data_IF_500423265018
#
_entry.id   IF_500423265018
#
_cell.length_a   1.000
_cell.length_b   1.000
_cell.length_c   1.000
_cell.angle_alpha   90.00
_cell.angle_beta   90.00
_cell.angle_gamma   90.00
#
_symmetry.space_group_name_H-M   'P 1'
#
loop_
_entity.id
_entity.type
_entity.pdbx_description
1 polymer ?
#
# COMPACT_ATOMS: atom_id res chain seq x y z
N UNK A 1 53.90 -9.89 43.63
CA UNK A 1 53.34 -10.32 42.78
C UNK A 1 52.61 -11.23 43.30
N UNK A 2 51.43 -10.65 43.00
CA UNK A 2 50.01 -11.56 43.65
C UNK A 2 49.32 -12.25 42.60
N UNK A 3 48.83 -13.77 42.46
CA UNK A 3 48.40 -14.09 41.44
C UNK A 3 46.63 -13.51 41.76
N UNK A 4 46.02 -13.27 40.74
CA UNK A 4 44.49 -13.06 40.73
C UNK A 4 43.69 -14.05 40.26
N UNK A 5 43.03 -14.57 41.62
CA UNK A 5 42.57 -15.90 40.81
C UNK A 5 41.04 -14.98 40.46
N UNK A 6 40.84 -15.07 39.34
CA UNK A 6 39.45 -15.17 38.71
C UNK A 6 38.75 -15.89 38.33
N UNK A 7 38.10 -16.71 39.51
CA UNK A 7 37.06 -17.89 39.25
C UNK A 7 36.24 -17.51 39.95
N UNK A 8 34.74 -17.10 39.40
CA UNK A 8 33.40 -16.98 39.90
C UNK A 8 32.71 -16.91 38.24
N UNK A 9 31.70 -17.64 38.41
CA UNK A 9 30.58 -17.60 38.00
C UNK A 9 29.99 -17.63 36.68
N UNK A 10 29.68 -18.66 35.76
CA UNK A 10 29.20 -18.98 34.65
C UNK A 10 27.99 -19.62 34.10
N UNK A 11 27.58 -20.12 35.60
CA UNK A 11 26.60 -21.24 35.57
C UNK A 11 25.25 -20.68 36.09
N UNK A 12 24.89 -20.42 35.82
CA UNK A 12 22.94 -20.05 35.78
C UNK A 12 22.03 -19.46 34.83
N UNK A 13 22.52 -19.37 33.36
CA UNK A 13 21.58 -19.01 32.75
C UNK A 13 20.63 -19.92 31.65
N UNK A 14 21.10 -21.03 31.86
CA UNK A 14 20.24 -22.31 31.02
C UNK A 14 18.73 -22.62 31.86
N UNK A 15 18.23 -22.39 32.83
CA UNK A 15 17.01 -22.69 33.94
C UNK A 15 16.15 -21.65 33.70
N UNK A 16 15.95 -20.52 33.19
CA UNK A 16 14.61 -19.68 32.92
C UNK A 16 13.97 -19.88 31.42
N UNK A 17 14.52 -20.46 30.75
CA UNK A 17 13.63 -20.55 29.50
C UNK A 17 12.42 -21.49 29.05
N UNK A 18 12.46 -22.30 30.21
CA UNK A 18 11.22 -23.80 30.49
C UNK A 18 9.72 -23.40 30.64
N UNK A 19 9.73 -21.67 30.95
CA UNK A 19 8.69 -21.52 31.80
C UNK A 19 7.65 -20.89 30.99
N UNK A 20 8.01 -20.74 29.66
CA UNK A 20 6.52 -19.92 29.21
C UNK A 20 5.96 -20.80 27.91
N UNK A 21 6.12 -21.82 28.06
CA UNK A 21 4.93 -22.55 27.02
C UNK A 21 4.43 -23.90 28.13
N UNK A 22 3.60 -23.81 28.63
CA UNK A 22 2.28 -24.76 29.62
C UNK A 22 1.81 -25.51 28.28
N UNK A 23 2.12 -26.89 27.68
CA UNK A 23 1.62 -27.81 26.45
C UNK A 23 -0.25 -26.96 27.02
N UNK A 24 -0.39 -26.45 25.57
CA UNK A 24 -1.95 -26.45 24.89
C UNK A 24 -1.97 -27.24 23.69
N UNK A 25 -1.99 -29.07 24.60
CA UNK A 25 -2.91 -29.58 23.39
C UNK A 25 -4.21 -30.27 24.82
N UNK A 26 -4.91 -29.53 23.87
CA UNK A 26 -6.56 -30.04 24.92
C UNK A 26 -7.18 -30.38 23.43
N UNK A 27 -7.30 -31.74 22.75
CA UNK A 27 -8.57 -32.47 22.84
C UNK A 27 -10.10 -31.47 22.87
N UNK A 28 -10.81 -31.13 21.95
CA UNK A 28 -12.21 -30.98 22.24
C UNK A 28 -13.04 -31.83 21.31
N UNK A 29 -13.42 -33.12 21.44
CA UNK A 29 -14.44 -33.62 20.10
C UNK A 29 -15.68 -32.76 19.93
N UNK A 30 -16.50 -33.03 18.57
CA UNK A 30 -17.49 -32.41 17.87
C UNK A 30 -18.81 -32.01 18.72
N UNK A 31 -19.32 -30.75 17.82
CA UNK A 31 -21.07 -30.90 18.23
C UNK A 31 -21.29 -30.64 17.29
N UNK A 32 -21.87 -30.86 16.47
CA UNK A 32 -22.90 -30.23 15.26
C UNK A 32 -24.18 -29.94 15.69
N UNK A 33 -24.67 -29.37 16.09
CA UNK A 33 -25.76 -28.42 15.64
C UNK A 33 -25.96 -27.25 14.15
N UNK A 34 -26.56 -27.70 13.29
CA UNK A 34 -28.39 -27.85 13.02
C UNK A 34 -28.82 -26.23 12.98
N UNK A 35 -28.52 -25.93 11.36
CA UNK A 35 -29.65 -24.90 10.88
C UNK A 35 -30.77 -24.42 11.55
N UNK A 36 -31.00 -22.95 11.05
CA UNK A 36 -32.10 -22.48 10.29
C UNK A 36 -31.94 -20.79 9.88
N UNK A 37 -32.56 -20.86 8.91
CA UNK A 37 -32.61 -19.22 8.72
C UNK A 37 -34.10 -18.27 9.59
N UNK A 38 -33.52 -17.51 9.59
CA UNK A 38 -34.87 -16.59 10.03
C UNK A 38 -34.04 -15.00 10.33
N UNK A 39 -35.02 -13.80 9.19
CA UNK A 39 -35.23 -12.70 10.17
C UNK A 39 -34.57 -11.47 8.96
N UNK A 40 -35.58 -11.30 8.02
CA UNK A 40 -35.11 -9.82 7.08
C UNK A 40 -35.85 -8.73 8.21
N UNK A 41 -35.10 -7.60 8.51
CA UNK A 41 -36.03 -6.83 8.87
C UNK A 41 -35.03 -5.29 8.23
N UNK A 42 -35.91 -4.81 6.83
CA UNK A 42 -35.87 -3.57 6.34
C UNK A 42 -36.25 -2.72 7.69
N UNK A 43 -35.38 -1.51 7.80
CA UNK A 43 -35.16 -0.13 8.43
C UNK A 43 -35.21 0.96 7.64
N UNK A 44 -36.10 1.84 7.11
CA UNK A 44 -36.17 3.31 6.66
C UNK A 44 -35.52 4.14 7.42
N UNK A 45 -34.82 5.32 6.72
CA UNK A 45 -34.95 6.58 6.91
C UNK A 45 -34.02 7.04 7.88
N UNK A 46 -32.97 7.85 7.49
CA UNK A 46 -33.15 9.68 8.16
C UNK A 46 -32.03 10.38 7.16
N UNK A 47 -32.77 11.07 6.06
CA UNK A 47 -32.44 12.61 6.45
C UNK A 47 -31.24 13.33 6.74
N UNK A 48 -30.71 13.31 5.44
CA UNK A 48 -30.42 14.91 5.38
C UNK A 48 -29.87 15.97 6.24
N UNK A 49 -28.40 15.99 5.99
CA UNK A 49 -27.69 17.91 6.32
C UNK A 49 -27.45 17.29 5.49
N UNK A 50 -27.28 19.06 4.69
CA UNK A 50 -26.69 19.77 3.85
C UNK A 50 -25.97 20.71 4.62
N UNK A 51 -24.15 20.57 3.99
CA UNK A 51 -23.29 21.53 4.87
C UNK A 51 -23.16 22.29 3.75
N UNK A 52 -23.08 23.20 3.47
CA UNK A 52 -22.94 24.28 2.81
C UNK A 52 -21.40 25.29 2.84
N UNK A 53 -20.71 24.15 1.69
CA UNK A 53 -18.76 25.31 2.05
C UNK A 53 -19.06 25.94 0.53
N UNK A 54 -18.84 26.98 0.69
CA UNK A 54 -19.04 28.66 -0.25
C UNK A 54 -17.57 27.94 -1.09
N UNK A 55 -17.19 28.29 -2.04
CA UNK A 55 -16.37 27.85 -3.24
C UNK A 55 -16.07 29.53 -3.98
N UNK A 56 -14.97 30.14 -3.35
CA UNK A 56 -14.52 31.44 -3.50
C UNK A 56 -14.23 30.88 -5.36
N UNK A 57 -14.56 31.59 -5.98
CA UNK A 57 -14.52 32.27 -8.20
C UNK A 57 -13.15 33.00 -8.02
N UNK A 58 -12.12 32.15 -8.69
CA UNK A 58 -10.89 32.58 -9.63
C UNK A 58 -11.45 32.06 -10.54
N UNK A 59 -11.52 33.06 -11.72
CA UNK A 59 -11.97 32.58 -13.00
C UNK A 59 -10.52 33.19 -14.00
N UNK A 60 -9.69 32.05 -14.36
CA UNK A 60 -8.49 32.18 -15.31
C UNK A 60 -9.14 31.96 -16.77
N UNK A 61 -9.19 33.36 -17.52
CA UNK A 61 -9.50 32.17 -19.15
C UNK A 61 -8.53 32.11 -19.58
N UNK A 62 -8.15 30.59 -20.63
CA UNK A 62 -7.74 30.11 -21.34
C UNK A 62 -8.20 29.47 -22.66
N UNK A 63 -8.37 30.30 -23.22
CA UNK A 63 -8.76 29.38 -24.66
C UNK A 63 -8.13 28.46 -25.28
N UNK A 64 -8.52 27.07 -25.46
CA UNK A 64 -7.91 26.54 -26.79
C UNK A 64 -8.78 26.00 -27.77
N UNK A 65 -7.17 26.38 -29.07
CA UNK A 65 -7.74 26.63 -30.05
C UNK A 65 -8.05 25.01 -30.89
N UNK A 66 -8.99 24.68 -31.26
CA UNK A 66 -9.38 23.85 -32.19
C UNK A 66 -8.35 23.63 -32.95
N UNK A 67 -8.05 22.01 -33.35
CA UNK A 67 -7.93 21.15 -34.43
C UNK A 67 -9.17 21.28 -35.44
N UNK A 68 -8.80 21.72 -36.96
CA UNK A 68 -9.46 21.24 -37.84
C UNK A 68 -9.00 19.51 -38.25
N UNK A 69 -10.09 19.03 -39.20
CA UNK A 69 -10.15 17.46 -38.95
C UNK A 69 -11.46 16.35 -39.83
N UNK A 70 -11.71 16.96 -40.89
CA UNK A 70 -11.65 16.81 -42.25
C UNK A 70 -12.33 15.13 -42.22
N UNK A 71 -13.38 14.79 -43.01
CA UNK A 71 -13.92 14.06 -44.18
C UNK A 71 -13.80 12.35 -43.89
N UNK A 72 -15.05 11.78 -43.94
CA UNK A 72 -15.25 11.51 -45.15
C UNK A 72 -16.74 11.48 -45.78
N UNK A 73 -17.34 11.49 -46.28
CA UNK A 73 -18.94 11.00 -47.22
C UNK A 73 -18.90 10.00 -47.93
N UNK A 74 -19.86 8.89 -47.56
CA UNK A 74 -19.95 7.62 -48.21
C UNK A 74 -21.50 7.16 -48.13
N UNK A 75 -21.93 7.91 -49.57
CA UNK A 75 -23.42 7.28 -49.71
C UNK A 75 -22.75 5.91 -51.08
N UNK A 76 -23.31 5.43 -51.21
CA UNK A 76 -24.32 5.04 -52.32
C UNK A 76 -25.62 4.18 -51.98
N UNK A 77 -26.88 4.36 -53.28
CA UNK A 77 -27.12 3.37 -53.66
C UNK A 77 -28.84 3.30 -53.46
N UNK A 78 -29.95 4.31 -54.45
CA UNK A 78 -30.51 3.88 -54.49
C UNK A 78 -31.10 2.51 -55.77
N UNK A 79 -32.33 1.79 -55.47
CA UNK A 79 -32.96 1.04 -56.28
C UNK A 79 -34.17 1.13 -55.48
N UNK A 80 -35.17 0.22 -57.28
CA UNK A 80 -36.43 0.96 -58.05
C UNK A 80 -37.36 0.85 -57.23
N UNK A 81 -38.36 1.40 -57.66
CA UNK A 81 -40.19 1.69 -57.82
C UNK A 81 -40.01 -0.14 -58.38
N UNK A 82 -41.21 -0.64 -57.44
CA UNK A 82 -41.98 -1.52 -57.37
C UNK A 82 -43.57 -0.93 -57.35
N UNK A 83 -44.60 -0.23 -58.85
CA UNK A 83 -45.78 -0.06 -58.67
C UNK A 83 -46.72 -0.87 -58.47
N UNK A 84 -47.23 -0.78 -56.82
CA UNK A 84 -48.15 -2.23 -56.64
C UNK A 84 -49.45 -1.17 -56.62
N UNK A 85 -50.53 -1.38 -57.49
CA UNK A 85 -51.72 -0.76 -57.29
C UNK A 85 -52.92 -1.56 -56.69
N UNK A 86 -52.63 -0.66 -54.96
CA UNK A 86 -53.78 -1.22 -54.11
C UNK A 86 -54.99 -0.79 -54.11
N UNK A 87 -55.92 -1.63 -54.35
CA UNK A 87 -57.33 -1.47 -54.29
C UNK A 87 -58.07 0.08 -52.50
N UNK A 88 -58.79 0.65 -53.08
CA UNK A 88 -59.30 1.72 -52.52
C UNK A 88 -60.16 0.80 -51.76
N UNK A 89 -60.20 0.18 -50.42
CA UNK A 89 -60.80 -0.86 -49.33
C UNK A 89 -61.14 0.51 -48.16
N UNK A 90 -62.82 0.87 -48.49
CA UNK A 90 -63.39 2.03 -47.82
C UNK A 90 -63.43 1.24 -46.32
N UNK A 91 -62.35 2.25 -45.59
CA UNK A 91 -62.01 2.01 -44.15
C UNK A 91 -63.14 2.37 -43.09
N UNK A 92 -64.62 2.01 -43.14
CA UNK A 92 -65.28 2.26 -41.88
C UNK A 92 -64.43 1.59 -40.69
N UNK A 93 -63.29 2.15 -40.11
CA UNK A 93 -63.19 1.45 -38.66
C UNK A 93 -63.92 1.97 -37.85
N UNK A 94 -63.63 1.42 -37.04
CA UNK A 94 -64.90 1.54 -35.49
C UNK A 94 -64.35 3.05 -34.59
N UNK A 95 -64.60 3.75 -33.86
CA UNK A 95 -64.60 4.73 -33.43
C UNK A 95 -63.50 4.48 -32.31
N UNK A 96 -63.94 3.55 -31.78
CA UNK A 96 -62.62 2.73 -30.63
C UNK A 96 -61.87 1.91 -31.59
N UNK A 97 -61.62 1.80 -32.81
CA UNK A 97 -59.99 1.39 -33.35
C UNK A 97 -59.02 3.14 -33.52
N UNK A 98 -59.64 4.00 -33.47
CA UNK A 98 -59.06 5.07 -33.74
C UNK A 98 -58.28 6.07 -32.75
N UNK A 99 -58.99 5.06 -31.44
CA UNK A 99 -58.96 5.70 -29.87
C UNK A 99 -57.64 4.73 -29.41
N UNK A 100 -57.83 3.22 -29.94
CA UNK A 100 -56.85 2.75 -29.77
C UNK A 100 -55.64 2.50 -30.27
N UNK A 101 -55.30 3.47 -31.50
CA UNK A 101 -54.23 3.64 -32.00
C UNK A 101 -53.77 5.02 -31.85
N UNK A 102 -54.27 5.98 -31.37
CA UNK A 102 -54.19 7.15 -30.72
C UNK A 102 -53.27 6.63 -28.89
N UNK A 103 -54.00 5.95 -28.57
CA UNK A 103 -53.21 5.18 -27.09
C UNK A 103 -52.04 4.88 -27.48
N UNK A 104 -51.88 3.90 -28.48
CA UNK A 104 -50.46 3.14 -29.14
C UNK A 104 -49.34 3.66 -29.34
N UNK A 105 -49.83 5.24 -30.31
CA UNK A 105 -48.80 6.13 -30.41
C UNK A 105 -48.12 7.07 -29.78
N UNK A 106 -49.71 7.33 -28.31
CA UNK A 106 -48.28 7.80 -27.82
C UNK A 106 -48.04 7.25 -26.41
N UNK A 107 -47.88 5.55 -26.66
CA UNK A 107 -47.35 5.37 -25.59
C UNK A 107 -45.80 5.35 -26.37
N UNK A 108 -45.62 5.40 -27.65
CA UNK A 108 -44.65 4.89 -28.34
C UNK A 108 -43.74 5.97 -28.48
N UNK A 109 -44.10 7.49 -28.35
CA UNK A 109 -44.12 8.49 -28.51
C UNK A 109 -42.86 8.76 -26.95
N UNK A 110 -43.53 8.07 -26.07
CA UNK A 110 -43.61 8.18 -24.30
C UNK A 110 -41.56 7.28 -24.38
N UNK A 111 -42.53 6.39 -25.05
CA UNK A 111 -40.69 4.92 -24.80
C UNK A 111 -39.66 6.19 -25.71
N UNK A 112 -40.39 6.71 -26.93
CA UNK A 112 -39.21 7.72 -27.48
C UNK A 112 -38.43 8.32 -26.60
N UNK A 113 -39.55 9.62 -26.12
CA UNK A 113 -38.54 10.75 -25.00
C UNK A 113 -37.67 9.50 -23.85
N UNK A 114 -38.31 8.73 -23.32
CA UNK A 114 -37.64 7.85 -22.16
C UNK A 114 -36.08 7.71 -22.57
N UNK A 115 -36.00 6.84 -24.07
CA UNK A 115 -35.11 5.95 -24.56
C UNK A 115 -33.94 7.70 -24.53
N UNK A 116 -34.31 8.81 -25.60
CA UNK A 116 -33.43 9.76 -25.31
C UNK A 116 -32.90 10.57 -24.53
N UNK A 117 -34.27 10.47 -23.20
CA UNK A 117 -33.89 11.62 -21.99
C UNK A 117 -32.54 10.46 -21.19
N UNK A 118 -32.25 8.95 -21.50
CA UNK A 118 -31.52 8.08 -21.04
C UNK A 118 -30.19 7.92 -21.57
N UNK A 119 -30.08 8.21 -23.06
CA UNK A 119 -28.91 8.19 -23.59
C UNK A 119 -28.60 9.87 -23.59
N UNK A 120 -29.22 10.62 -23.61
CA UNK A 120 -29.07 12.28 -23.06
C UNK A 120 -28.25 12.12 -21.48
N UNK A 121 -28.46 11.53 -20.72
CA UNK A 121 -28.02 11.94 -19.28
C UNK A 121 -26.36 10.19 -19.62
N UNK A 122 -26.47 9.45 -19.98
CA UNK A 122 -25.48 8.53 -20.52
C UNK A 122 -24.19 9.29 -20.89
N UNK A 123 -24.64 10.21 -21.84
CA UNK A 123 -23.47 10.91 -22.62
C UNK A 123 -23.03 11.95 -21.69
N UNK A 124 -24.17 12.71 -20.90
CA UNK A 124 -23.56 13.73 -19.76
C UNK A 124 -22.87 12.95 -19.11
N UNK A 125 -23.09 11.84 -18.36
CA UNK A 125 -22.11 10.89 -17.30
C UNK A 125 -20.79 10.72 -17.91
N UNK A 126 -20.62 10.33 -18.97
CA UNK A 126 -19.39 9.75 -19.93
C UNK A 126 -18.73 10.81 -20.45
N UNK A 127 -19.09 11.94 -20.72
CA UNK A 127 -18.32 13.32 -20.78
C UNK A 127 -17.66 13.52 -19.11
N UNK A 128 -18.65 13.61 -18.17
CA UNK A 128 -17.98 14.35 -16.96
C UNK A 128 -16.90 13.44 -16.03
N UNK A 129 -16.91 12.15 -16.82
CA UNK A 129 -15.95 10.92 -16.22
C UNK A 129 -14.51 11.23 -17.46
N UNK A 130 -15.19 11.57 -18.26
CA UNK A 130 -13.46 11.96 -18.95
C UNK A 130 -12.94 13.41 -18.59
N UNK A 131 -13.88 14.60 -18.07
CA UNK A 131 -13.01 15.63 -17.78
C UNK A 131 -12.69 15.41 -16.57
N UNK A 132 -13.40 14.23 -15.34
CA UNK A 132 -12.28 13.91 -14.12
C UNK A 132 -11.10 13.23 -14.31
N UNK A 133 -11.15 12.46 -15.89
CA UNK A 133 -9.77 11.83 -15.45
C UNK A 133 -8.95 12.46 -16.74
N UNK A 134 -8.97 13.23 -17.00
CA UNK A 134 -7.76 14.20 -18.00
C UNK A 134 -7.47 15.11 -16.31
N UNK A 135 -8.56 16.03 -15.69
CA UNK A 135 -8.05 16.54 -14.64
C UNK A 135 -7.13 15.48 -13.74
N UNK A 136 -7.55 14.61 -13.37
CA UNK A 136 -6.39 13.49 -12.15
C UNK A 136 -4.93 13.67 -13.07
N UNK A 137 -5.10 13.09 -14.64
CA UNK A 137 -3.86 13.21 -15.45
C UNK A 137 -2.95 14.09 -15.30
N UNK A 138 -3.52 15.81 -15.41
CA UNK A 138 -2.75 17.18 -15.54
C UNK A 138 -2.38 17.29 -14.18
N UNK A 139 -2.91 16.91 -13.12
CA UNK A 139 -2.47 16.91 -11.72
C UNK A 139 -0.79 16.23 -11.33
N UNK A 140 -1.35 14.90 -11.76
CA UNK A 140 -0.19 13.97 -11.70
C UNK A 140 1.13 14.56 -12.25
N UNK A 141 1.17 15.04 -13.74
CA UNK A 141 2.19 15.47 -14.37
C UNK A 141 2.40 17.28 -13.82
N UNK A 142 1.69 17.49 -13.37
CA UNK A 142 2.00 18.66 -12.09
C UNK A 142 3.30 18.88 -11.36
N UNK A 143 2.37 17.63 -10.89
CA UNK A 143 3.50 17.07 -9.25
C UNK A 143 4.42 16.85 -9.70
N UNK A 144 4.72 15.66 -10.79
CA UNK A 144 6.16 15.13 -11.11
C UNK A 144 6.86 16.21 -12.23
N UNK A 145 6.29 17.19 -12.47
CA UNK A 145 6.70 18.46 -12.88
C UNK A 145 7.74 19.32 -11.75
N UNK A 146 6.55 19.10 -10.38
CA UNK A 146 7.33 20.44 -9.50
C UNK A 146 8.80 19.61 -8.59
N UNK A 147 8.23 17.62 -8.43
CA UNK A 147 8.90 16.96 -7.95
C UNK A 147 10.48 17.40 -8.49
N UNK A 148 10.56 17.20 -9.93
CA UNK A 148 11.79 16.97 -10.97
C UNK A 148 12.45 18.47 -10.68
N UNK A 149 11.70 19.77 -10.72
CA UNK A 149 12.12 21.25 -10.49
C UNK A 149 12.85 21.59 -8.83
N UNK A 150 11.83 20.44 -7.86
CA UNK A 150 12.53 20.75 -6.70
C UNK A 150 13.83 19.74 -6.77
N UNK A 151 13.82 18.32 -7.23
CA UNK A 151 15.66 17.85 -7.27
C UNK A 151 16.66 18.55 -8.35
N UNK A 152 16.36 19.56 -9.21
CA UNK A 152 17.19 20.35 -9.50
C UNK A 152 17.53 21.64 -8.96
N UNK A 153 16.63 22.25 -8.26
CA UNK A 153 16.73 23.43 -7.40
C UNK A 153 17.92 23.67 -6.87
N UNK A 154 18.17 22.01 -5.72
CA UNK A 154 18.91 21.77 -4.39
C UNK A 154 20.48 21.35 -5.14
N UNK A 155 20.97 21.34 -6.15
CA UNK A 155 22.36 21.30 -6.67
C UNK A 155 22.94 20.76 -5.16
N UNK A 156 22.77 19.18 -4.83
CA UNK A 156 23.58 18.88 -3.78
C UNK A 156 25.48 19.32 -3.48
N UNK A 157 25.18 19.88 -2.96
CA UNK A 157 26.51 20.77 -2.54
C UNK A 157 27.21 19.38 -2.28
N UNK A 158 28.29 18.78 -2.73
CA UNK A 158 29.22 17.81 -2.05
C UNK A 158 29.61 17.74 -0.40
N UNK A 159 28.86 16.94 -0.06
CA UNK A 159 29.21 17.28 1.58
C UNK A 159 30.35 17.10 1.88
N UNK A 160 31.11 17.83 2.36
CA UNK A 160 32.91 18.12 2.79
C UNK A 160 33.10 16.80 3.28
N UNK A 161 33.99 16.18 2.22
CA UNK A 161 34.32 14.73 2.51
C UNK A 161 35.00 15.01 3.76
N UNK A 162 35.07 14.39 4.94
CA UNK A 162 35.10 14.27 6.39
C UNK A 162 35.13 12.58 6.15
N UNK A 163 36.73 12.74 5.97
CA UNK A 163 37.45 11.48 6.25
C UNK A 163 36.53 10.30 7.18
N UNK A 164 35.92 8.98 7.37
CA UNK A 164 35.41 7.95 8.19
C UNK A 164 36.47 8.15 9.43
N UNK A 165 35.96 8.74 10.37
CA UNK A 165 37.23 8.63 11.54
C UNK A 165 37.41 6.94 12.16
N UNK A 166 38.52 6.53 11.76
CA UNK A 166 38.03 5.16 12.04
C UNK A 166 37.69 4.92 13.63
N UNK A 167 36.90 3.94 13.95
CA UNK A 167 36.12 3.13 14.93
C UNK A 167 37.26 3.12 16.73
N UNK A 168 37.04 4.45 16.72
CA UNK A 168 37.84 3.52 18.15
C UNK A 168 38.04 2.96 19.00
N UNK A 169 36.52 2.36 19.27
CA UNK A 169 36.67 1.05 19.59
C UNK A 169 36.21 -0.52 19.07
N UNK A 170 36.87 -1.40 20.11
CA UNK A 170 37.05 -2.86 19.57
C UNK A 170 35.40 -3.43 19.07
N UNK A 171 35.37 -3.98 18.01
CA UNK A 171 34.06 -3.95 18.02
C UNK A 171 33.39 -5.10 18.76
N UNK A 172 34.27 -5.55 20.02
CA UNK A 172 33.69 -6.03 21.35
C UNK A 172 32.80 -4.65 21.95
N UNK A 173 33.57 -3.81 22.49
CA UNK A 173 32.38 -2.83 22.87
C UNK A 173 31.52 -1.86 22.43
N UNK A 174 31.74 -2.09 21.17
CA UNK A 174 30.77 -1.40 20.03
C UNK A 174 29.53 -2.69 20.25
N UNK A 175 29.57 -3.78 20.17
CA UNK A 175 28.27 -4.74 20.19
C UNK A 175 27.95 -4.82 21.84
N UNK A 176 28.49 -4.84 23.09
CA UNK A 176 28.60 -4.62 24.73
C UNK A 176 27.70 -3.06 24.44
N UNK A 177 28.00 -2.30 23.89
CA UNK A 177 27.00 -1.31 23.78
C UNK A 177 25.83 -1.37 23.71
N UNK A 178 25.63 -1.55 22.31
CA UNK A 178 24.53 -2.07 21.73
C UNK A 178 23.48 -3.31 22.10
N UNK A 179 24.23 -3.80 23.01
CA UNK A 179 23.63 -5.38 23.46
C UNK A 179 23.20 -4.55 24.43
N UNK A 180 23.53 -4.02 25.31
CA UNK A 180 22.86 -3.07 26.83
C UNK A 180 21.83 -2.12 26.17
N UNK A 181 21.97 -1.82 25.25
CA UNK A 181 20.55 -0.37 24.19
C UNK A 181 19.40 -1.78 24.53
N UNK A 182 19.52 -2.94 23.60
CA UNK A 182 19.17 -3.93 23.56
C UNK A 182 17.63 -4.29 24.69
N UNK A 183 18.77 -4.81 25.58
CA UNK A 183 18.36 -5.11 27.35
C UNK A 183 17.17 -4.21 27.43
N UNK A 184 18.00 -3.01 27.43
CA UNK A 184 17.10 -1.84 28.16
C UNK A 184 15.94 -1.28 27.51
N UNK A 185 15.89 -1.82 26.16
CA UNK A 185 14.60 -1.55 25.37
C UNK A 185 13.85 -2.84 25.56
N UNK A 186 14.25 -3.97 25.56
CA UNK A 186 13.62 -4.91 25.74
C UNK A 186 12.65 -5.00 27.30
N UNK A 187 13.38 -4.31 28.18
CA UNK A 187 13.11 -4.43 29.16
C UNK A 187 12.01 -3.36 29.41
N UNK A 188 11.88 -2.68 28.63
CA UNK A 188 10.63 -1.67 29.23
C UNK A 188 9.44 -1.63 27.56
N UNK A 189 8.46 -2.47 27.81
CA UNK A 189 7.56 -3.02 26.96
C UNK A 189 6.55 -1.80 25.94
N UNK A 190 6.78 -0.42 26.45
CA UNK A 190 6.27 0.82 26.34
C UNK A 190 7.28 1.48 25.40
N UNK A 191 8.26 1.33 25.45
CA UNK A 191 9.81 1.74 24.67
C UNK A 191 8.76 2.54 23.58
N UNK A 192 9.16 3.97 23.18
CA UNK A 192 8.99 4.24 21.92
C UNK A 192 10.09 3.94 21.18
N UNK A 193 9.75 4.32 19.47
CA UNK A 193 10.40 4.49 18.43
C UNK A 193 12.32 5.14 18.20
N UNK A 194 11.67 6.07 19.31
CA UNK A 194 12.88 6.79 19.94
C UNK A 194 14.31 6.42 20.41
N UNK A 195 13.87 5.52 21.67
CA UNK A 195 14.11 4.58 22.21
C UNK A 195 15.28 3.28 21.00
N UNK A 196 14.44 2.86 20.59
CA UNK A 196 14.95 1.97 19.75
C UNK A 196 16.54 1.72 19.10
N UNK A 197 17.29 0.53 20.08
CA UNK A 197 18.58 0.32 19.66
C UNK A 197 19.35 0.24 18.48
N UNK A 198 19.42 1.71 18.08
CA UNK A 198 20.32 1.75 16.46
C UNK A 198 21.96 1.43 17.07
N UNK A 199 22.24 0.33 16.03
CA UNK A 199 23.71 0.82 15.88
C UNK A 199 24.65 1.91 15.43
N UNK A 200 25.54 2.46 16.13
CA UNK A 200 25.88 4.04 15.75
C UNK A 200 27.43 3.44 15.66
N UNK A 201 27.95 4.63 14.93
CA UNK A 201 29.51 4.31 14.97
C UNK A 201 30.25 3.16 13.74
N UNK A 202 29.58 2.37 12.71
CA UNK A 202 29.72 1.35 11.94
C UNK A 202 30.34 2.37 11.00
N UNK A 203 31.50 1.35 10.84
CA UNK A 203 32.12 1.53 9.00
C UNK A 203 31.48 1.95 8.09
N UNK A 204 31.26 2.80 7.54
CA UNK A 204 30.82 2.51 6.11
C UNK A 204 30.68 1.25 5.19
N UNK A 205 29.30 1.07 4.66
CA UNK A 205 29.85 -0.53 3.82
C UNK A 205 29.99 0.01 2.55
N UNK A 206 31.27 -0.55 1.84
CA UNK A 206 32.23 -0.53 0.54
C UNK A 206 31.23 -1.43 -0.65
N UNK A 207 30.68 -2.48 -0.22
CA UNK A 207 29.76 -3.14 -0.72
C UNK A 207 28.37 -2.62 -1.37
N UNK A 208 28.51 -1.89 -2.54
CA UNK A 208 27.46 -1.39 -3.20
C UNK A 208 26.64 -2.75 -4.10
N UNK A 209 26.97 -3.48 -4.49
CA UNK A 209 26.11 -4.49 -5.39
C UNK A 209 25.38 -5.51 -4.61
N UNK A 210 25.17 -5.75 -3.82
CA UNK A 210 24.75 -7.25 -2.78
C UNK A 210 24.33 -6.34 -1.87
N UNK A 211 23.79 -5.28 -1.26
CA UNK A 211 23.53 -4.59 0.07
C UNK A 211 22.38 -4.22 0.26
N UNK A 212 21.65 -5.17 1.23
CA UNK A 212 20.26 -5.05 1.59
C UNK A 212 20.47 -3.74 2.89
N UNK A 213 20.09 -2.53 2.85
CA UNK A 213 20.30 -1.46 3.72
C UNK A 213 18.69 -1.47 4.34
N UNK A 214 18.56 -0.87 5.86
CA UNK A 214 17.37 -0.65 6.09
C UNK A 214 17.51 0.93 6.06
N UNK A 215 16.25 1.34 5.83
CA UNK A 215 16.25 3.11 5.55
C UNK A 215 16.27 3.62 6.62
N UNK A 216 15.00 3.21 7.74
CA UNK A 216 14.99 3.74 8.72
C UNK A 216 15.64 3.79 9.62
N UNK A 217 16.46 2.66 9.65
CA UNK A 217 17.72 2.03 10.66
C UNK A 217 19.34 2.69 10.30
N UNK A 218 18.97 3.40 8.84
CA UNK A 218 20.40 4.07 8.56
C UNK A 218 21.64 2.65 8.04
N UNK A 219 21.57 1.65 8.56
CA UNK A 219 21.98 0.61 8.21
C UNK A 219 22.45 -0.41 7.86
N UNK A 220 23.23 -1.20 7.05
CA UNK A 220 22.82 -2.56 6.07
C UNK A 220 23.23 -3.74 6.99
N UNK A 221 23.01 -4.94 6.16
CA UNK A 221 23.46 -6.40 6.75
C UNK A 221 25.06 -6.60 7.10
N UNK A 222 25.64 -5.92 5.97
CA UNK A 222 27.30 -6.01 6.63
C UNK A 222 27.53 -5.36 7.33
N UNK A 223 26.98 -4.26 7.49
CA UNK A 223 27.38 -3.36 9.03
C UNK A 223 26.93 -4.50 10.52
N UNK A 224 25.67 -4.60 10.29
CA UNK A 224 25.04 -5.29 11.25
C UNK A 224 25.90 -6.81 11.47
N UNK A 225 26.47 -7.25 10.29
CA UNK A 225 27.34 -8.38 10.62
C UNK A 225 28.65 -8.24 11.12
N UNK A 226 28.84 -6.69 11.17
CA UNK A 226 30.38 -6.49 11.89
C UNK A 226 30.15 -6.63 13.21
N UNK A 227 29.14 -5.55 13.29
CA UNK A 227 28.96 -5.93 14.74
C UNK A 227 28.29 -6.75 15.54
N UNK A 228 28.07 -7.56 14.88
CA UNK A 228 27.56 -9.07 15.82
C UNK A 228 28.73 -9.98 15.44
N UNK A 229 29.66 -9.77 14.93
CA UNK A 229 30.65 -10.74 14.84
C UNK A 229 31.40 -9.87 15.98
N UNK A 230 31.21 -8.76 16.88
CA UNK A 230 31.73 -8.57 18.19
C UNK A 230 31.26 -9.43 19.31
N UNK A 231 29.82 -10.05 19.48
CA UNK A 231 29.53 -11.12 20.39
C UNK A 231 30.60 -11.89 20.38
N UNK A 232 31.20 -12.07 19.55
CA UNK A 232 32.41 -13.70 19.64
C UNK A 232 30.80 -14.95 18.88
N UNK A 233 30.22 -14.93 18.53
CA UNK A 233 28.85 -15.69 18.15
C UNK A 233 28.02 -15.55 16.76
N UNK A 234 28.58 -15.88 16.07
CA UNK A 234 28.02 -15.85 14.68
C UNK A 234 27.56 -17.18 13.99
N UNK A 235 26.83 -17.80 14.67
CA UNK A 235 26.34 -19.06 14.52
C UNK A 235 24.96 -19.22 13.73
N UNK A 236 24.27 -20.13 13.18
CA UNK A 236 23.19 -20.11 12.55
C UNK A 236 22.18 -19.99 13.75
N UNK A 237 22.61 -20.98 14.92
CA UNK A 237 21.42 -21.41 15.83
C UNK A 237 21.12 -19.63 16.46
N UNK A 238 22.34 -19.47 17.28
CA UNK A 238 22.17 -17.56 17.72
C UNK A 238 21.70 -16.74 16.65
N UNK A 239 21.74 -16.51 15.59
CA UNK A 239 20.57 -15.91 14.57
C UNK A 239 19.41 -15.98 14.69
N UNK A 240 18.94 -17.26 14.84
CA UNK A 240 17.63 -17.53 14.38
C UNK A 240 17.12 -17.40 15.91
N UNK A 241 17.84 -16.74 17.16
CA UNK A 241 17.32 -16.87 18.56
C UNK A 241 17.24 -15.09 18.13
N UNK A 242 17.65 -14.47 17.71
CA UNK A 242 17.75 -13.23 17.60
C UNK A 242 16.61 -12.53 16.45
N UNK A 243 16.77 -13.37 15.40
CA UNK A 243 15.29 -13.00 14.53
C UNK A 243 14.07 -13.01 14.98
N UNK A 244 14.13 -14.25 15.72
CA UNK A 244 12.76 -14.37 16.90
C UNK A 244 12.92 -13.09 17.53
N UNK A 245 13.74 -12.76 18.43
CA UNK A 245 13.54 -11.25 19.19
C UNK A 245 12.85 -10.15 18.69
N UNK A 246 13.39 -9.94 17.54
CA UNK A 246 13.12 -8.89 16.61
C UNK A 246 11.87 -9.16 15.62
N UNK A 247 10.79 -9.74 15.98
CA UNK A 247 9.83 -10.35 14.86
C UNK A 247 8.64 -9.22 14.71
N UNK A 248 8.36 -8.84 14.24
CA UNK A 248 7.09 -7.63 14.08
C UNK A 248 5.77 -8.31 15.13
N UNK A 249 5.75 -9.15 14.98
CA UNK A 249 4.79 -9.29 15.83
C UNK A 249 4.43 -9.56 17.44
N UNK A 250 6.22 -8.83 17.60
CA UNK A 250 6.15 -8.95 18.96
C UNK A 250 5.74 -7.64 19.63
N UNK A 251 5.71 -6.44 18.54
CA UNK A 251 5.43 -5.26 19.06
C UNK A 251 3.65 -4.62 18.44
N UNK A 252 2.83 -5.11 18.97
CA UNK A 252 1.01 -4.93 18.80
C UNK A 252 1.08 -3.60 18.90
N UNK A 253 0.27 -2.33 18.60
CA UNK A 253 0.25 -1.19 18.86
C UNK A 253 1.51 -0.62 18.33
N UNK A 254 2.34 -0.63 18.43
CA UNK A 254 3.47 0.29 17.95
C UNK A 254 4.37 0.23 16.95
N UNK A 255 3.65 1.29 15.63
CA UNK A 255 4.03 0.59 14.13
C UNK A 255 5.19 1.48 14.17
N UNK A 256 5.82 2.32 14.06
CA UNK A 256 6.79 2.63 14.03
C UNK A 256 8.35 1.52 14.36
N UNK A 257 8.09 0.85 16.05
CA UNK A 257 8.62 0.34 16.33
C UNK A 257 8.42 -1.48 15.21
N UNK A 258 7.41 -1.38 15.08
CA UNK A 258 7.35 -2.76 14.17
C UNK A 258 7.86 -2.77 12.69
N UNK A 259 8.09 -1.33 12.81
CA UNK A 259 8.83 -1.04 11.04
C UNK A 259 10.71 -1.39 11.37
N UNK A 260 10.94 -0.75 12.35
CA UNK A 260 12.55 -0.69 12.66
C UNK A 260 12.97 -2.13 13.27
N UNK A 261 11.73 -2.83 13.42
CA UNK A 261 12.17 -4.20 14.09
C UNK A 261 12.15 -4.99 12.68
N UNK A 262 11.09 -4.74 11.77
CA UNK A 262 10.77 -5.43 10.66
C UNK A 262 12.55 -5.25 9.47
N UNK A 263 13.14 -4.03 9.20
CA UNK A 263 14.39 -3.74 9.07
C UNK A 263 15.26 -4.71 9.32
N UNK A 264 15.18 -4.78 11.09
CA UNK A 264 16.23 -5.44 11.85
C UNK A 264 16.11 -7.38 11.21
N UNK A 265 14.90 -7.30 11.17
CA UNK A 265 14.59 -8.73 11.25
C UNK A 265 14.80 -9.64 9.53
N UNK A 266 14.67 -8.52 8.38
CA UNK A 266 15.50 -8.68 7.52
C UNK A 266 16.56 -8.88 6.87
N UNK A 267 17.75 -7.99 7.82
CA UNK A 267 19.24 -8.00 7.68
C UNK A 267 19.60 -9.10 8.27
N UNK A 268 18.69 -9.62 9.80
CA UNK A 268 19.35 -10.95 10.36
C UNK A 268 19.01 -12.19 9.14
N UNK A 269 17.68 -12.38 8.98
CA UNK A 269 17.39 -13.29 7.83
C UNK A 269 18.43 -13.31 6.81
N UNK A 270 18.85 -11.98 6.06
CA UNK A 270 19.65 -12.15 4.59
C UNK A 270 21.11 -12.92 5.29
N UNK A 271 21.36 -12.85 6.63
CA UNK A 271 22.64 -13.26 7.08
C UNK A 271 22.47 -14.61 7.48
N UNK A 272 21.09 -15.31 7.78
CA UNK A 272 20.85 -16.59 7.78
C UNK A 272 21.48 -17.11 6.44
N UNK A 273 20.16 -16.49 5.42
CA UNK A 273 20.52 -17.10 3.71
C UNK A 273 21.64 -17.15 3.46
N UNK A 274 22.61 -16.21 3.67
CA UNK A 274 24.26 -15.80 3.09
C UNK A 274 24.93 -16.96 3.67
N UNK A 275 24.91 -17.51 5.00
CA UNK A 275 25.71 -18.57 5.69
C UNK A 275 25.51 -19.98 4.99
N UNK A 276 24.84 -19.53 4.58
CA UNK A 276 24.50 -21.34 3.72
C UNK A 276 25.42 -21.46 2.86
N UNK A 277 26.24 -22.64 2.92
CA UNK A 277 27.22 -23.00 1.87
C UNK A 277 26.56 -23.04 0.52
N UNK A 278 26.85 -22.20 -0.75
CA UNK A 278 26.27 -22.68 -1.61
C UNK A 278 27.27 -24.34 -2.08
N UNK A 279 26.60 -25.20 -2.12
CA UNK A 279 26.83 -26.50 -2.79
C UNK A 279 27.24 -26.63 -3.78
N UNK A 280 28.39 -25.88 -4.09
CA UNK A 280 29.38 -26.64 -5.40
C UNK A 280 30.09 -28.03 -5.39
#
# INVERSE_FOLDING_TARGET
MSPFNSSLHTESFHRLFKSIYPQMSKRIPGSARKSTPSGCKATANSTKDHEATARSKATTNTNPTDPDGNTEDDSPKKTPQASDRFTKANNNTSSADQQWQKVKESCRRAERNAEEKKTKRERKVREEAKRAQANTKAKAESDKAHAKAQAEAHPRRPAPHIPPRPSTHSPKWEYDTWSASCSTFFANPNASAYYFPKPKGLEPCDNAKVCVKGEKLGICHHQLKALLMGSGELNVPWLRGETLRWHPNKFPGREEVRDLAWEMFQMLQRLIDGSRPRDE
#
